data_IF_457949675717
#
_entry.id   IF_457949675717
#
_cell.length_a   1.000
_cell.length_b   1.000
_cell.length_c   1.000
_cell.angle_alpha   90.00
_cell.angle_beta   90.00
_cell.angle_gamma   90.00
#
_symmetry.space_group_name_H-M   'P 1'
#
loop_
_entity.id
_entity.type
_entity.pdbx_description
1 polymer ?
#
# COMPACT_ATOMS: atom_id res chain seq x y z
N UNK A 1 -16.02 2.66 -48.75
CA UNK A 1 -15.29 3.96 -47.65
C UNK A 1 -13.65 3.48 -47.49
N UNK A 2 -12.48 3.40 -48.30
CA UNK A 2 -11.66 2.94 -48.04
C UNK A 2 -10.54 2.98 -46.29
N UNK A 3 -9.80 2.34 -45.86
CA UNK A 3 -9.32 2.64 -44.76
C UNK A 3 -8.22 3.58 -44.57
N UNK A 4 -7.93 3.78 -45.45
CA UNK A 4 -7.06 5.72 -45.17
C UNK A 4 -8.36 6.52 -45.09
N UNK A 5 -8.97 6.90 -45.91
CA UNK A 5 -10.43 7.53 -45.33
C UNK A 5 -11.10 7.43 -44.04
N UNK A 6 -11.48 6.27 -43.46
CA UNK A 6 -11.76 6.04 -42.36
C UNK A 6 -10.79 5.97 -41.42
N UNK A 7 -9.55 5.65 -41.84
CA UNK A 7 -8.38 6.67 -40.37
C UNK A 7 -8.48 8.26 -40.28
N UNK A 8 -8.32 9.02 -41.19
CA UNK A 8 -8.39 10.45 -41.77
C UNK A 8 -9.64 10.52 -40.15
N UNK A 9 -10.56 10.43 -41.18
CA UNK A 9 -11.75 10.67 -40.00
C UNK A 9 -11.53 10.34 -38.29
N UNK A 10 -10.84 9.29 -38.00
CA UNK A 10 -10.63 9.38 -36.68
C UNK A 10 -9.23 10.30 -36.06
N UNK A 11 -8.34 10.54 -37.11
CA UNK A 11 -7.44 11.77 -36.81
C UNK A 11 -7.95 12.77 -36.24
N UNK A 12 -9.00 13.79 -37.02
CA UNK A 12 -9.75 14.78 -37.15
C UNK A 12 -10.42 14.76 -36.04
N UNK A 13 -11.40 13.49 -35.34
CA UNK A 13 -11.97 13.11 -33.86
C UNK A 13 -10.90 13.01 -32.47
N UNK A 14 -9.57 12.90 -32.81
CA UNK A 14 -8.66 12.86 -31.61
C UNK A 14 -7.84 14.17 -31.70
N UNK A 15 -7.97 15.20 -32.55
CA UNK A 15 -8.22 16.30 -32.04
C UNK A 15 -8.82 16.88 -31.59
N UNK A 16 -10.17 16.81 -31.79
CA UNK A 16 -11.19 17.23 -31.28
C UNK A 16 -11.08 16.67 -29.83
N UNK A 17 -11.41 15.61 -29.41
CA UNK A 17 -10.54 14.74 -27.94
C UNK A 17 -9.79 15.75 -27.65
N UNK A 18 -8.65 15.77 -28.03
CA UNK A 18 -7.07 16.12 -27.36
C UNK A 18 -7.65 17.91 -26.93
N UNK A 19 -8.46 18.48 -27.80
CA UNK A 19 -8.63 19.80 -27.32
C UNK A 19 -9.88 19.91 -25.83
N UNK A 20 -10.69 18.49 -25.94
CA UNK A 20 -11.84 18.26 -24.69
C UNK A 20 -10.96 18.11 -23.16
N UNK A 21 -9.94 16.91 -23.63
CA UNK A 21 -9.07 16.60 -22.76
C UNK A 21 -8.34 17.79 -22.03
N UNK A 22 -7.83 18.62 -22.74
CA UNK A 22 -6.91 20.23 -21.93
C UNK A 22 -8.19 20.74 -21.38
N UNK A 23 -9.04 21.28 -22.06
CA UNK A 23 -9.92 21.63 -20.94
C UNK A 23 -10.13 21.07 -20.21
N UNK A 24 -10.35 19.99 -19.96
CA UNK A 24 -11.26 18.80 -18.78
C UNK A 24 -9.94 18.88 -17.84
N UNK A 25 -8.58 18.77 -18.10
CA UNK A 25 -7.36 19.26 -17.47
C UNK A 25 -7.40 20.57 -16.67
N UNK A 26 -7.33 21.45 -17.37
CA UNK A 26 -7.14 22.80 -16.85
C UNK A 26 -8.55 23.04 -15.38
N UNK A 27 -9.88 22.69 -15.62
CA UNK A 27 -10.83 22.42 -14.62
C UNK A 27 -10.09 21.29 -13.91
N UNK A 28 -9.63 20.64 -14.04
CA UNK A 28 -9.21 19.36 -13.09
C UNK A 28 -7.99 20.26 -12.17
N UNK A 29 -6.78 21.31 -12.35
CA UNK A 29 -6.62 22.23 -11.51
C UNK A 29 -6.80 22.57 -10.93
N UNK A 30 -7.95 23.16 -11.23
CA UNK A 30 -9.24 24.09 -10.41
C UNK A 30 -9.81 23.34 -9.18
N UNK A 31 -9.92 21.76 -9.66
CA UNK A 31 -10.67 21.08 -8.60
C UNK A 31 -9.66 20.85 -7.29
N UNK A 32 -8.05 20.57 -8.01
CA UNK A 32 -7.10 20.17 -6.83
C UNK A 32 -7.47 21.39 -6.34
N UNK A 33 -7.15 22.21 -6.42
CA UNK A 33 -7.02 24.05 -5.81
C UNK A 33 -8.40 23.90 -4.63
N UNK A 34 -9.41 23.57 -5.19
CA UNK A 34 -10.46 23.64 -3.95
C UNK A 34 -10.22 22.22 -3.16
N UNK A 35 -9.87 21.51 -3.44
CA UNK A 35 -10.23 20.32 -2.80
C UNK A 35 -9.23 20.44 -1.44
N UNK A 36 -7.67 21.10 -1.97
CA UNK A 36 -6.93 21.64 -0.87
C UNK A 36 -7.33 22.67 -0.35
N UNK A 37 -8.00 23.42 -0.83
CA UNK A 37 -8.77 24.52 0.22
C UNK A 37 -9.91 24.24 1.40
N UNK A 38 -10.37 22.60 0.77
CA UNK A 38 -11.62 22.38 1.88
C UNK A 38 -11.33 20.80 2.59
N UNK A 39 -9.84 20.39 2.11
CA UNK A 39 -9.18 19.32 2.51
C UNK A 39 -10.29 17.63 2.45
N UNK A 40 -10.72 17.98 0.88
CA UNK A 40 -11.79 17.06 0.45
C UNK A 40 -10.67 16.34 -0.60
N UNK A 41 -11.31 14.37 -0.20
CA UNK A 41 -10.14 13.45 -1.01
C UNK A 41 -10.22 13.63 -2.53
N UNK A 42 -8.91 12.73 -3.11
CA UNK A 42 -8.82 13.09 -4.41
C UNK A 42 -10.11 11.97 -4.93
N UNK A 43 -10.18 11.15 -4.42
CA UNK A 43 -10.85 10.08 -4.93
C UNK A 43 -12.03 9.90 -3.91
N UNK A 44 -13.13 9.72 -4.69
CA UNK A 44 -14.92 10.34 -4.42
C UNK A 44 -15.40 9.57 -5.40
N UNK A 45 -15.63 7.67 -4.73
CA UNK A 45 -15.85 6.94 -5.09
C UNK A 45 -17.62 7.00 -5.85
N UNK A 46 -18.55 7.30 -4.62
CA UNK A 46 -19.81 7.90 -5.28
C UNK A 46 -20.19 8.69 -6.63
N UNK A 47 -19.07 9.76 -6.74
CA UNK A 47 -19.05 10.32 -7.61
C UNK A 47 -18.74 10.00 -8.99
N UNK A 48 -17.85 9.04 -9.04
CA UNK A 48 -17.62 8.50 -9.71
C UNK A 48 -18.36 7.21 -10.52
N UNK A 49 -18.92 6.59 -9.29
CA UNK A 49 -20.16 5.63 -10.07
C UNK A 49 -21.19 6.14 -10.57
N UNK A 50 -22.02 7.41 -10.19
CA UNK A 50 -22.74 8.38 -10.69
C UNK A 50 -22.53 8.69 -11.79
N UNK A 51 -21.35 9.16 -12.27
CA UNK A 51 -20.84 9.57 -13.83
C UNK A 51 -20.73 8.34 -14.75
N UNK A 52 -20.32 7.40 -14.25
CA UNK A 52 -20.43 5.58 -15.20
C UNK A 52 -22.29 5.55 -14.99
N UNK A 53 -22.78 5.29 -14.23
CA UNK A 53 -24.19 5.08 -14.40
C UNK A 53 -24.73 6.13 -15.12
N UNK A 54 -24.89 7.29 -15.07
CA UNK A 54 -25.28 8.43 -15.96
C UNK A 54 -25.03 8.28 -17.26
N UNK A 55 -23.66 7.56 -17.38
CA UNK A 55 -23.48 7.07 -18.94
C UNK A 55 -24.22 6.18 -19.37
N UNK A 56 -23.63 5.23 -18.54
CA UNK A 56 -24.81 3.50 -18.97
C UNK A 56 -26.06 3.76 -19.30
N UNK A 57 -27.13 4.82 -18.77
CA UNK A 57 -27.92 4.92 -18.45
C UNK A 57 -28.51 5.93 -20.11
N UNK A 58 -27.46 6.71 -20.56
CA UNK A 58 -27.36 7.26 -21.52
C UNK A 58 -26.70 6.90 -22.83
N UNK A 59 -26.20 5.61 -23.45
CA UNK A 59 -25.52 4.81 -23.73
C UNK A 59 -26.09 3.49 -24.98
N UNK A 60 -26.94 3.69 -26.12
CA UNK A 60 -27.68 2.73 -26.41
C UNK A 60 -26.46 1.58 -26.89
N UNK A 61 -26.92 0.30 -27.25
CA UNK A 61 -26.31 -1.08 -27.31
C UNK A 61 -25.13 -1.12 -27.67
N UNK A 62 -24.34 -1.30 -27.11
CA UNK A 62 -22.94 -1.76 -27.61
C UNK A 62 -21.74 -0.86 -27.56
N UNK A 63 -22.04 0.39 -27.35
CA UNK A 63 -20.79 1.56 -27.09
C UNK A 63 -20.34 1.57 -25.60
N UNK A 64 -21.43 0.95 -24.52
CA UNK A 64 -21.44 1.51 -23.39
C UNK A 64 -19.83 0.85 -22.68
N UNK A 65 -19.11 0.14 -23.19
CA UNK A 65 -17.85 -0.76 -22.46
C UNK A 65 -16.66 -0.05 -22.94
N UNK A 66 -16.48 0.49 -23.95
CA UNK A 66 -15.36 0.78 -24.23
C UNK A 66 -15.45 2.87 -24.05
N UNK A 67 -16.77 3.53 -23.82
CA UNK A 67 -16.87 4.60 -23.54
C UNK A 67 -16.71 4.49 -22.33
N UNK A 68 -17.05 3.31 -21.09
CA UNK A 68 -16.76 3.32 -19.63
C UNK A 68 -15.56 2.98 -19.88
N UNK A 69 -14.41 1.93 -20.33
CA UNK A 69 -13.37 2.51 -20.08
C UNK A 69 -12.40 3.57 -20.31
N UNK A 70 -12.85 4.41 -21.84
CA UNK A 70 -12.50 5.48 -21.70
C UNK A 70 -12.71 6.37 -20.47
N UNK A 71 -14.01 6.65 -20.11
CA UNK A 71 -13.87 7.59 -18.63
C UNK A 71 -13.42 6.89 -18.04
N UNK A 72 -12.89 5.66 -17.34
CA UNK A 72 -12.20 5.11 -16.40
C UNK A 72 -10.78 5.57 -16.61
N UNK A 73 -10.04 5.34 -17.80
CA UNK A 73 -8.88 5.92 -17.97
C UNK A 73 -8.88 7.42 -18.03
N UNK A 74 -9.24 8.36 -18.22
CA UNK A 74 -9.54 9.81 -17.95
C UNK A 74 -9.77 10.24 -16.77
N UNK A 75 -10.55 9.73 -15.99
CA UNK A 75 -10.55 9.33 -14.56
C UNK A 75 -9.18 9.53 -13.82
N UNK A 76 -8.34 8.12 -14.35
CA UNK A 76 -7.21 8.07 -13.71
C UNK A 76 -6.14 8.99 -13.95
N UNK A 77 -6.38 9.18 -15.08
CA UNK A 77 -5.02 10.43 -15.36
C UNK A 77 -5.58 11.97 -14.68
N UNK A 78 -7.03 12.08 -14.29
CA UNK A 78 -7.10 13.13 -13.64
C UNK A 78 -6.66 13.12 -12.50
N UNK A 79 -7.10 12.09 -11.52
CA UNK A 79 -6.72 11.74 -9.76
C UNK A 79 -4.76 11.78 -10.16
N UNK A 80 -3.85 11.26 -11.50
CA UNK A 80 -2.80 11.39 -11.12
C UNK A 80 -1.98 12.56 -11.31
N UNK A 81 -2.79 13.66 -11.77
CA UNK A 81 -2.75 14.79 -12.18
C UNK A 81 -3.07 16.09 -10.99
N UNK A 82 -4.08 15.77 -10.22
CA UNK A 82 -4.63 16.19 -9.11
C UNK A 82 -3.86 15.65 -7.48
N UNK A 83 -3.42 14.16 -7.57
CA UNK A 83 -2.36 13.61 -6.26
C UNK A 83 -0.98 14.50 -6.51
N UNK A 84 -0.58 15.13 -7.75
CA UNK A 84 0.83 15.70 -8.19
C UNK A 84 0.31 17.10 -7.35
N UNK A 85 -0.56 17.85 -7.66
CA UNK A 85 -1.00 19.08 -7.29
C UNK A 85 -0.54 19.00 -5.59
N UNK A 86 -1.46 18.04 -5.19
CA UNK A 86 -1.38 18.05 -3.70
C UNK A 86 -0.09 17.70 -3.01
N UNK A 87 0.78 16.39 -3.43
CA UNK A 87 2.10 16.38 -3.09
C UNK A 87 2.78 17.92 -2.98
N UNK A 88 3.01 18.58 -3.56
CA UNK A 88 3.93 19.57 -3.59
C UNK A 88 3.55 20.10 -2.43
N UNK A 89 2.24 20.29 -1.74
CA UNK A 89 1.68 21.19 -0.71
C UNK A 89 2.10 20.54 0.39
N UNK A 90 2.78 19.17 1.04
CA UNK A 90 2.58 18.34 2.20
C UNK A 90 4.10 19.04 3.00
N UNK A 91 4.11 19.05 4.41
CA UNK A 91 5.29 19.24 5.17
C UNK A 91 5.62 17.54 5.22
N UNK A 92 6.82 17.61 4.68
CA UNK A 92 7.52 16.33 5.20
C UNK A 92 8.07 16.23 6.11
N UNK A 93 8.39 15.91 7.29
CA UNK A 93 9.08 15.55 8.29
C UNK A 93 10.73 15.71 8.33
N UNK A 94 11.37 16.60 8.86
CA UNK A 94 12.66 16.79 8.75
C UNK A 94 13.45 15.27 9.74
N UNK A 95 12.78 15.17 10.53
CA UNK A 95 13.33 13.85 11.47
C UNK A 95 13.35 12.65 11.07
N UNK A 96 13.75 11.51 11.76
CA UNK A 96 13.56 10.08 11.01
C UNK A 96 12.95 9.16 12.12
N UNK A 97 12.20 9.65 13.42
CA UNK A 97 11.87 9.11 14.09
C UNK A 97 10.88 7.90 13.85
N UNK A 98 11.16 6.83 14.09
CA UNK A 98 10.01 5.37 13.23
C UNK A 98 9.73 4.95 14.60
N UNK A 99 7.90 5.12 14.60
CA UNK A 99 6.74 3.72 14.93
C UNK A 99 6.89 2.49 14.22
N UNK A 100 6.95 1.61 14.51
CA UNK A 100 6.90 0.45 14.05
C UNK A 100 5.16 -0.29 14.26
N UNK A 101 4.86 -0.48 13.59
CA UNK A 101 2.90 -1.18 14.02
C UNK A 101 2.95 -2.27 12.61
N UNK A 102 2.91 -3.43 13.58
CA UNK A 102 3.15 -5.10 13.25
C UNK A 102 1.51 -5.47 13.56
N UNK A 103 0.92 -5.61 12.26
CA UNK A 103 -0.68 -6.62 12.26
C UNK A 103 -0.55 -8.08 12.82
N UNK A 104 -0.96 -8.57 13.69
CA UNK A 104 -0.76 -9.72 13.86
C UNK A 104 -2.38 -10.62 14.17
N UNK A 105 -3.43 -9.84 13.77
CA UNK A 105 -5.02 -10.08 13.72
C UNK A 105 -5.21 -11.25 12.53
N UNK A 106 -4.39 -11.89 11.97
CA UNK A 106 -4.56 -12.30 10.80
C UNK A 106 -4.77 -13.99 11.12
N UNK A 107 -6.48 -14.38 10.87
CA UNK A 107 -6.62 -15.75 11.17
C UNK A 107 -5.91 -17.28 10.86
N UNK A 108 -4.61 -16.78 9.77
CA UNK A 108 -3.81 -18.35 9.21
C UNK A 108 -4.35 -18.67 8.20
N UNK A 109 -5.74 -18.80 7.64
CA UNK A 109 -6.58 -20.16 7.69
C UNK A 109 -6.11 -20.78 6.62
N UNK A 110 -5.31 -20.50 5.68
CA UNK A 110 -4.59 -20.84 4.29
C UNK A 110 -3.07 -21.58 4.84
N UNK A 111 -3.04 -21.12 6.08
CA UNK A 111 -1.84 -21.87 6.29
C UNK A 111 -1.85 -23.29 7.45
N UNK A 112 -3.39 -23.77 8.16
CA UNK A 112 -3.71 -24.06 9.12
C UNK A 112 -3.31 -24.39 10.17
N UNK A 113 -2.04 -23.32 11.11
CA UNK A 113 -1.89 -23.33 12.45
C UNK A 113 -1.44 -22.02 12.33
N UNK A 114 -1.67 -21.34 13.46
CA UNK A 114 -0.75 -19.90 13.85
C UNK A 114 0.65 -19.61 12.99
N UNK A 115 0.70 -19.51 12.34
CA UNK A 115 2.28 -19.34 11.23
C UNK A 115 2.80 -18.38 12.30
N UNK A 116 2.31 -17.41 13.45
CA UNK A 116 3.22 -16.07 13.96
C UNK A 116 3.58 -16.43 14.91
N UNK A 117 3.06 -17.56 15.15
CA UNK A 117 4.07 -18.63 16.62
C UNK A 117 4.83 -20.33 16.38
N UNK A 118 4.93 -20.26 14.65
CA UNK A 118 5.56 -21.01 13.97
C UNK A 118 7.12 -21.42 14.22
N UNK A 119 7.68 -21.45 14.86
CA UNK A 119 9.21 -21.71 15.41
C UNK A 119 10.20 -22.34 14.38
N UNK A 120 10.62 -20.98 13.41
CA UNK A 120 11.36 -21.57 12.37
C UNK A 120 12.44 -21.66 13.01
N UNK A 121 13.66 -22.53 13.09
CA UNK A 121 14.79 -22.96 13.57
C UNK A 121 15.45 -22.81 14.90
N UNK A 122 14.05 -23.03 15.83
CA UNK A 122 14.37 -22.53 17.00
C UNK A 122 14.28 -21.33 17.44
N UNK A 123 13.27 -19.80 16.39
CA UNK A 123 12.71 -18.76 16.51
C UNK A 123 11.79 -18.58 15.99
N UNK A 124 10.59 -17.90 16.87
CA UNK A 124 9.12 -18.03 16.13
C UNK A 124 8.99 -16.96 15.08
N UNK A 125 8.25 -16.91 14.08
CA UNK A 125 8.07 -15.95 13.11
C UNK A 125 7.91 -14.68 13.54
N UNK A 126 7.20 -13.86 14.14
CA UNK A 126 7.06 -12.71 14.96
C UNK A 126 8.05 -12.41 15.77
N UNK A 127 8.81 -13.11 16.59
CA UNK A 127 10.28 -12.91 16.99
C UNK A 127 11.15 -12.41 16.14
N UNK A 128 11.28 -13.26 15.17
CA UNK A 128 12.33 -12.78 14.29
C UNK A 128 12.03 -11.52 13.64
N UNK A 129 10.53 -11.54 13.15
CA UNK A 129 9.86 -10.26 12.47
C UNK A 129 10.42 -8.84 13.59
N UNK A 130 10.31 -8.80 14.46
CA UNK A 130 10.67 -8.09 15.86
C UNK A 130 12.07 -7.64 15.76
N UNK A 131 12.84 -8.77 15.48
CA UNK A 131 14.09 -8.86 15.87
C UNK A 131 14.81 -7.53 14.87
N UNK A 132 13.98 -8.01 13.74
CA UNK A 132 14.42 -7.17 12.42
C UNK A 132 14.43 -5.32 12.40
N UNK A 133 13.51 -4.94 13.35
CA UNK A 133 13.34 -3.52 13.84
C UNK A 133 14.01 -3.05 14.74
N UNK A 134 13.88 -3.83 15.82
CA UNK A 134 14.46 -3.55 17.35
C UNK A 134 16.44 -3.40 17.14
N UNK A 135 16.94 -3.81 16.25
CA UNK A 135 17.77 -4.09 15.52
C UNK A 135 18.20 -2.42 14.73
N UNK A 136 16.57 -1.75 14.66
CA UNK A 136 17.24 -0.59 13.62
C UNK A 136 17.12 0.82 14.09
N UNK A 137 18.22 1.83 14.21
CA UNK A 137 18.49 2.76 14.96
C UNK A 137 17.39 4.08 14.69
N UNK A 138 16.66 4.26 14.18
CA UNK A 138 15.69 5.04 13.83
C UNK A 138 14.32 4.31 14.49
N UNK A 139 14.39 3.08 14.75
CA UNK A 139 13.19 2.89 15.26
C UNK A 139 13.17 2.75 16.96
N UNK A 140 12.02 3.74 17.26
CA UNK A 140 11.90 4.25 18.95
C UNK A 140 10.47 3.49 19.71
N UNK A 141 9.69 2.14 18.72
CA UNK A 141 9.01 1.99 19.16
C UNK A 141 8.52 0.80 18.22
N UNK A 142 7.75 -0.13 19.22
CA UNK A 142 7.12 -1.24 17.97
C UNK A 142 5.62 -1.55 18.33
N UNK A 143 4.84 -1.74 17.85
CA UNK A 143 3.40 -1.58 18.12
C UNK A 143 2.64 -2.82 17.82
N UNK A 144 2.33 -3.52 18.05
CA UNK A 144 1.41 -4.78 17.45
C UNK A 144 0.31 -4.78 18.05
N UNK A 145 -0.54 -5.43 16.63
CA UNK A 145 -1.85 -5.31 16.71
C UNK A 145 -2.47 -6.83 16.83
N UNK A 146 -2.95 -7.10 17.87
CA UNK A 146 -3.47 -7.95 18.16
C UNK A 146 -4.88 -9.07 18.80
N UNK A 147 -5.31 -9.95 17.83
CA UNK A 147 -6.94 -10.72 18.36
C UNK A 147 -6.74 -11.37 19.74
N UNK A 148 -7.57 -10.71 20.65
CA UNK A 148 -7.63 -11.53 22.13
C UNK A 148 -7.37 -13.20 21.84
N UNK A 149 -7.34 -13.79 21.15
CA UNK A 149 -7.04 -15.23 21.02
C UNK A 149 -5.29 -15.47 20.64
N UNK A 150 -4.91 -14.38 20.43
CA UNK A 150 -3.35 -14.42 20.15
C UNK A 150 -2.57 -13.59 21.35
N UNK A 151 -2.94 -12.44 21.80
CA UNK A 151 -2.49 -11.39 22.35
C UNK A 151 -1.69 -12.10 23.47
N UNK A 152 -2.06 -12.67 24.37
CA UNK A 152 -1.35 -13.41 25.93
C UNK A 152 -0.36 -14.23 25.63
N UNK A 153 -0.41 -15.05 24.25
CA UNK A 153 0.47 -15.55 23.99
C UNK A 153 1.61 -14.75 23.52
N UNK A 154 1.12 -14.02 23.09
CA UNK A 154 2.45 -12.85 22.45
C UNK A 154 3.47 -12.22 23.61
N UNK A 155 2.43 -11.69 24.98
CA UNK A 155 2.93 -10.96 25.64
C UNK A 155 3.85 -12.08 26.65
N UNK A 156 3.47 -13.04 26.63
CA UNK A 156 4.10 -14.32 27.22
C UNK A 156 5.68 -14.69 26.65
N UNK A 157 5.62 -14.55 25.08
CA UNK A 157 6.87 -14.67 24.53
C UNK A 157 7.59 -13.49 24.52
N UNK A 158 7.16 -12.03 24.56
CA UNK A 158 7.95 -11.37 24.84
C UNK A 158 8.54 -10.73 25.87
N UNK A 159 7.68 -10.58 26.69
CA UNK A 159 8.19 -11.17 28.04
C UNK A 159 9.54 -11.23 28.58
N UNK A 160 9.83 -12.36 27.52
CA UNK A 160 10.76 -13.51 28.14
C UNK A 160 12.54 -12.97 26.77
N UNK A 161 12.05 -12.02 26.34
CA UNK A 161 13.16 -11.09 25.22
C UNK A 161 13.09 -10.13 26.35
N UNK A 162 14.92 -10.10 25.80
CA UNK A 162 15.66 -7.93 25.82
C UNK A 162 15.91 -7.25 24.95
N UNK A 163 13.99 -7.05 24.73
CA UNK A 163 14.26 -6.11 23.44
C UNK A 163 14.73 -4.73 23.72
N UNK A 164 15.58 -3.75 22.76
CA UNK A 164 16.23 -2.92 23.46
C UNK A 164 15.19 -1.32 23.12
N UNK A 165 14.20 -2.09 22.17
CA UNK A 165 13.23 -1.08 21.77
C UNK A 165 11.61 -0.85 22.83
N UNK A 166 10.78 0.04 23.19
CA UNK A 166 9.54 -0.11 23.68
C UNK A 166 8.84 -1.17 22.78
N UNK A 167 8.13 -2.08 23.68
CA UNK A 167 7.00 -2.58 22.37
C UNK A 167 5.85 -3.00 23.36
N UNK A 168 4.57 -2.64 22.72
CA UNK A 168 3.21 -2.40 23.39
C UNK A 168 2.48 -3.37 22.22
N UNK A 169 1.80 -4.07 23.06
CA UNK A 169 0.31 -5.16 22.14
C UNK A 169 -0.86 -4.37 22.66
N UNK A 170 -1.25 -3.84 21.11
CA UNK A 170 -2.79 -3.30 21.72
C UNK A 170 -4.22 -4.52 20.77
N UNK A 171 -4.97 -4.14 20.96
CA UNK A 171 -6.18 -5.00 20.49
C UNK A 171 -6.63 -4.51 18.96
N UNK A 172 -6.62 -5.49 17.94
CA UNK A 172 -6.44 -5.99 17.36
C UNK A 172 -8.26 -5.42 16.75
N UNK A 173 -8.67 -4.70 15.28
CA UNK A 173 -10.19 -4.96 14.90
C UNK A 173 -10.74 -6.11 14.04
N UNK A 174 -11.49 -5.75 13.54
CA UNK A 174 -12.71 -6.63 12.51
C UNK A 174 -11.74 -6.46 11.33
N UNK A 175 -10.57 -5.91 10.89
CA UNK A 175 -10.33 -5.75 9.13
C UNK A 175 -8.54 -5.46 9.78
N UNK A 176 -7.94 -5.53 8.46
CA UNK A 176 -6.67 -5.57 8.82
C UNK A 176 -6.36 -3.66 8.97
N UNK A 177 -7.37 -2.83 8.13
CA UNK A 177 -6.88 -1.47 8.61
C UNK A 177 -7.52 -0.97 10.02
N UNK A 178 -8.54 -1.61 10.62
CA UNK A 178 -8.74 -1.47 11.56
C UNK A 178 -8.02 -1.84 12.41
N UNK A 179 -7.20 -2.74 12.81
CA UNK A 179 -6.37 -3.26 13.27
C UNK A 179 -4.97 -2.22 13.61
N UNK A 180 -4.77 -1.69 12.45
CA UNK A 180 -3.75 -0.78 11.93
C UNK A 180 -3.84 0.03 12.50
N UNK A 181 -5.16 0.97 12.82
CA UNK A 181 -6.02 2.13 13.23
C UNK A 181 -6.33 2.17 14.32
N UNK A 182 -6.10 0.68 15.29
CA UNK A 182 -6.46 1.53 16.46
C UNK A 182 -4.64 1.27 17.08
N UNK A 183 -3.31 0.59 16.78
CA UNK A 183 -2.05 0.58 17.21
C UNK A 183 -1.81 2.03 16.46
N UNK A 184 -2.32 3.06 15.44
CA UNK A 184 -1.98 3.95 15.17
C UNK A 184 -2.33 5.20 16.45
N UNK A 185 -3.10 4.70 17.24
CA UNK A 185 -3.56 5.78 18.74
C UNK A 185 -2.30 5.51 19.46
N UNK A 186 -1.32 4.95 19.46
CA UNK A 186 -0.58 4.72 20.73
C UNK A 186 0.84 5.17 19.99
N UNK A 187 1.16 5.60 18.50
CA UNK A 187 1.96 6.19 18.26
C UNK A 187 3.01 7.00 19.12
N UNK A 188 4.07 7.00 19.28
CA UNK A 188 4.43 8.35 20.20
C UNK A 188 4.54 9.42 19.98
N UNK A 189 4.34 10.36 20.06
CA UNK A 189 4.04 12.05 20.41
C UNK A 189 5.31 13.02 19.20
N UNK A 190 6.45 12.08 19.34
CA UNK A 190 8.27 12.56 18.51
C UNK A 190 7.94 11.79 17.60
N UNK A 191 6.74 10.82 16.88
CA UNK A 191 7.25 9.79 15.87
C UNK A 191 7.01 10.92 14.75
N UNK A 192 8.35 10.92 13.59
CA UNK A 192 7.65 11.20 12.51
C UNK A 192 7.20 10.65 11.44
N UNK A 193 7.54 8.87 11.06
CA UNK A 193 7.00 8.22 10.14
C UNK A 193 6.11 7.00 11.19
N UNK A 194 5.49 6.65 10.52
CA UNK A 194 4.59 5.04 10.79
C UNK A 194 5.25 4.35 9.99
N UNK A 195 5.74 3.05 9.83
CA UNK A 195 6.29 1.63 9.32
C UNK A 195 5.34 0.77 9.77
N UNK A 196 4.18 0.89 8.86
CA UNK A 196 3.45 -0.56 9.16
C UNK A 196 4.51 -1.72 8.19
N UNK A 197 4.29 -2.97 8.63
CA UNK A 197 5.32 -4.29 8.72
C UNK A 197 4.57 -5.70 8.78
N UNK A 198 4.20 -6.55 8.05
CA UNK A 198 3.90 -7.58 8.21
C UNK A 198 4.14 -8.69 9.10
N UNK A 199 3.73 -9.19 9.94
CA UNK A 199 4.54 -10.00 11.19
C UNK A 199 4.57 -11.67 10.79
N UNK A 200 4.23 -11.71 9.67
CA UNK A 200 4.81 -12.85 8.67
C UNK A 200 5.93 -12.86 7.56
N UNK A 201 6.07 -11.35 7.85
CA UNK A 201 7.79 -11.24 6.80
C UNK A 201 9.00 -11.05 7.74
N UNK A 202 9.32 -12.26 8.19
CA UNK A 202 10.62 -12.46 9.44
C UNK A 202 12.08 -12.19 8.87
N UNK A 203 12.16 -11.56 7.65
CA UNK A 203 13.65 -12.25 6.98
C UNK A 203 13.75 -10.16 6.01
N UNK A 204 13.09 -9.56 6.27
CA UNK A 204 12.98 -8.33 6.38
C UNK A 204 14.82 -7.47 6.39
N UNK A 205 15.56 -6.64 5.91
CA UNK A 205 17.00 -6.30 5.50
C UNK A 205 17.55 -4.86 6.67
N UNK A 206 17.78 -4.34 7.41
CA UNK A 206 18.16 -3.47 8.04
C UNK A 206 18.52 -2.29 6.83
N UNK A 207 19.44 -2.63 5.73
CA UNK A 207 19.41 -2.14 4.73
C UNK A 207 18.48 -1.57 3.91
N UNK A 208 17.45 -2.59 3.80
CA UNK A 208 16.02 -2.36 3.36
C UNK A 208 15.18 -1.26 4.06
N UNK A 209 15.28 -1.65 5.39
CA UNK A 209 14.52 -0.56 6.43
C UNK A 209 15.01 0.60 6.08
N UNK A 210 16.34 0.96 6.32
CA UNK A 210 16.96 2.15 6.08
C UNK A 210 16.83 3.04 4.58
N UNK A 211 16.72 2.14 3.27
CA UNK A 211 16.52 2.87 2.41
C UNK A 211 14.92 3.09 2.57
N UNK A 212 14.34 2.54 2.85
CA UNK A 212 12.66 2.86 3.11
C UNK A 212 12.25 4.12 3.87
N UNK A 213 13.07 4.44 4.74
CA UNK A 213 12.56 5.34 5.40
C UNK A 213 13.55 6.80 4.49
N UNK A 214 14.49 6.31 4.15
CA UNK A 214 14.83 7.63 3.17
C UNK A 214 14.22 8.12 2.01
N UNK A 215 13.66 7.13 1.50
CA UNK A 215 13.01 7.02 0.21
C UNK A 215 11.47 7.85 0.93
N UNK A 216 10.57 7.56 2.04
CA UNK A 216 9.79 8.23 2.11
C UNK A 216 9.74 9.71 2.73
N UNK A 217 11.14 9.67 3.51
CA UNK A 217 11.72 11.56 3.36
C UNK A 217 11.94 12.32 2.05
N UNK A 218 11.56 12.08 0.72
CA UNK A 218 11.46 12.51 -0.37
C UNK A 218 10.25 12.66 -0.86
N UNK A 219 8.74 11.57 -0.53
CA UNK A 219 7.56 12.10 -0.93
C UNK A 219 6.55 11.77 0.04
N UNK A 220 7.46 11.29 1.78
CA UNK A 220 6.53 11.83 2.24
C UNK A 220 5.50 10.29 2.72
N UNK A 221 5.80 9.17 1.59
CA UNK A 221 5.87 7.65 2.04
C UNK A 221 6.67 6.83 0.88
N UNK A 222 6.89 5.76 1.23
CA UNK A 222 7.42 4.46 0.67
C UNK A 222 6.83 3.03 0.68
N UNK A 223 7.26 2.81 -0.30
CA UNK A 223 6.78 1.41 -0.46
C UNK A 223 7.86 0.08 -0.85
N UNK A 224 8.30 -0.92 0.03
CA UNK A 224 9.34 -2.03 -0.73
C UNK A 224 8.71 -2.34 -1.38
N UNK A 225 8.71 -2.72 -2.43
CA UNK A 225 8.84 -3.66 -3.34
C UNK A 225 10.11 -4.65 -4.28
N UNK A 226 9.56 -5.66 -5.01
CA UNK A 226 10.41 -6.70 -5.75
C UNK A 226 9.55 -6.33 -7.07
N UNK A 227 10.58 -6.28 -8.59
CA UNK A 227 10.58 -6.28 -9.54
C UNK A 227 9.05 -7.81 -9.92
N UNK A 228 8.64 -8.35 -10.46
CA UNK A 228 7.60 -9.30 -11.06
C UNK A 228 8.41 -9.92 -12.19
N UNK A 229 8.39 -10.94 -11.39
CA UNK A 229 8.93 -12.27 -12.56
C UNK A 229 8.19 -12.92 -13.60
N UNK A 230 7.36 -13.07 -12.92
CA UNK A 230 6.35 -13.51 -14.11
C UNK A 230 5.08 -12.49 -14.75
N UNK A 231 5.18 -13.22 -15.56
CA UNK A 231 4.09 -11.93 -16.74
C UNK A 231 2.53 -12.14 -15.95
N UNK A 232 2.13 -11.24 -16.00
CA UNK A 232 0.77 -10.89 -15.19
C UNK A 232 -0.03 -10.50 -16.47
N UNK A 233 -1.53 -11.37 -16.34
CA UNK A 233 -2.42 -11.11 -17.04
C UNK A 233 -3.44 -10.48 -16.18
N UNK A 234 -3.99 -9.33 -17.13
CA UNK A 234 -5.26 -8.66 -16.50
C UNK A 234 -6.62 -10.08 -17.18
N UNK A 235 -7.26 -10.47 -16.73
CA UNK A 235 -8.51 -10.89 -17.48
C UNK A 235 -9.70 -10.45 -17.05
N UNK A 236 -10.78 -10.53 -17.83
CA UNK A 236 -12.09 -10.36 -17.67
C UNK A 236 -12.94 -11.92 -17.31
N UNK A 237 -13.54 -11.94 -16.61
CA UNK A 237 -13.38 -13.43 -16.07
C UNK A 237 -12.42 -14.44 -16.34
N UNK A 238 -12.84 -15.75 -17.35
CA UNK A 238 -11.63 -16.29 -17.94
C UNK A 238 -10.65 -15.81 -18.83
N UNK A 239 -11.37 -14.76 -19.29
CA UNK A 239 -10.39 -14.51 -20.64
C UNK A 239 -9.55 -13.15 -20.57
N UNK A 240 -8.43 -13.12 -20.90
CA UNK A 240 -7.48 -12.52 -20.93
C UNK A 240 -8.16 -11.01 -21.90
N UNK A 241 -7.93 -10.04 -20.84
CA UNK A 241 -8.18 -8.69 -21.50
C UNK A 241 -6.87 -7.80 -21.88
N UNK A 242 -6.02 -8.06 -21.19
CA UNK A 242 -4.90 -7.43 -21.30
C UNK A 242 -3.39 -7.92 -20.29
N UNK A 243 -1.99 -7.76 -21.10
CA UNK A 243 -1.11 -8.00 -20.90
C UNK A 243 0.14 -6.77 -20.74
N UNK A 244 -0.20 -6.02 -19.49
CA UNK A 244 0.95 -5.15 -19.11
C UNK A 244 2.61 -5.11 -18.99
N UNK A 245 3.42 -4.29 -19.28
CA UNK A 245 4.90 -4.51 -20.06
C UNK A 245 4.97 -4.83 -18.44
N UNK A 246 6.08 -5.64 -18.22
CA UNK A 246 6.41 -6.71 -17.01
C UNK A 246 7.27 -5.21 -16.54
N UNK A 247 7.84 -4.65 -17.06
CA UNK A 247 8.82 -3.26 -16.22
C UNK A 247 8.54 -2.44 -15.69
N UNK A 248 6.72 -2.39 -16.00
CA UNK A 248 6.02 -1.24 -15.37
C UNK A 248 5.02 -1.75 -13.74
N UNK A 249 5.96 -3.37 -13.39
CA UNK A 249 4.70 -4.18 -12.35
C UNK A 249 5.82 -4.71 -11.22
N UNK A 250 5.74 -4.36 -9.86
CA UNK A 250 6.02 -4.47 -8.62
C UNK A 250 5.44 -4.91 -7.54
N UNK A 251 5.77 -5.76 -7.31
CA UNK A 251 5.09 -6.73 -6.29
C UNK A 251 5.57 -6.26 -4.94
N UNK A 252 4.44 -5.90 -4.24
CA UNK A 252 4.36 -4.94 -3.05
C UNK A 252 4.43 -6.17 -2.18
N UNK A 253 6.02 -5.32 -1.27
CA UNK A 253 5.91 -5.95 0.41
C UNK A 253 6.05 -5.39 1.43
N UNK A 254 6.33 -5.58 2.38
CA UNK A 254 6.38 -4.57 3.55
C UNK A 254 7.61 -4.36 4.15
N UNK A 255 8.17 -3.12 4.62
CA UNK A 255 7.70 -2.42 5.59
C UNK A 255 6.86 -1.10 4.63
N UNK A 256 5.89 -0.71 4.41
CA UNK A 256 4.89 0.27 4.13
C UNK A 256 5.51 1.46 5.28
N UNK A 257 5.99 3.05 4.68
CA UNK A 257 6.84 3.66 5.44
C UNK A 257 5.65 5.18 4.96
N UNK A 258 5.38 6.17 5.96
CA UNK A 258 4.32 7.04 5.68
C UNK A 258 4.53 7.90 6.96
N UNK A 259 4.75 9.29 6.61
CA UNK A 259 4.83 10.52 7.30
C UNK A 259 3.50 10.28 8.21
N UNK A 260 3.77 10.78 9.51
CA UNK A 260 2.63 10.66 10.41
C UNK A 260 1.65 11.25 10.01
N UNK A 261 1.38 12.68 9.99
CA UNK A 261 0.19 13.49 9.77
C UNK A 261 -0.34 13.03 8.72
N UNK A 262 0.69 12.38 7.25
CA UNK A 262 -0.27 11.82 6.06
C UNK A 262 -1.16 10.93 6.84
N UNK A 263 -0.24 9.48 7.40
CA UNK A 263 -1.00 9.01 7.61
C UNK A 263 -2.10 8.88 8.32
N UNK A 264 -2.71 9.68 9.26
CA UNK A 264 -3.38 10.40 10.58
C UNK A 264 -5.21 10.71 8.77
N UNK A 265 -4.01 11.95 8.49
CA UNK A 265 -4.97 12.25 7.54
C UNK A 265 -5.79 11.48 6.47
N UNK A 266 -4.86 10.33 6.17
CA UNK A 266 -5.34 9.18 4.99
C UNK A 266 -6.73 8.31 6.07
N UNK A 267 -5.83 7.89 7.30
CA UNK A 267 -7.33 6.93 8.15
C UNK A 267 -8.60 7.70 7.95
N UNK A 268 -8.26 9.05 8.46
CA UNK A 268 -9.50 10.09 8.97
C UNK A 268 -10.49 10.00 7.58
N UNK A 269 -9.78 10.13 6.16
CA UNK A 269 -10.28 10.18 5.32
C UNK A 269 -11.11 9.32 5.12
N UNK A 270 -10.22 8.05 4.83
CA UNK A 270 -11.44 6.26 4.84
C UNK A 270 -12.03 5.76 5.43
N UNK A 271 -12.04 6.73 6.96
CA UNK A 271 -13.35 6.64 7.88
C UNK A 271 -14.49 7.80 7.10
N UNK A 272 -13.93 8.75 7.05
CA UNK A 272 -15.63 9.61 6.77
C UNK A 272 -16.24 9.24 5.41
N UNK A 273 -15.12 8.35 4.22
CA UNK A 273 -15.38 7.68 3.13
C UNK A 273 -16.56 6.17 3.31
N UNK A 274 -16.12 5.73 4.68
CA UNK A 274 -16.50 4.24 4.83
C UNK A 274 -15.77 2.93 3.97
N UNK A 275 -14.51 3.73 3.66
CA UNK A 275 -13.57 2.76 2.36
C UNK A 275 -12.31 2.03 3.21
N UNK A 276 -12.65 0.49 3.16
CA UNK A 276 -11.39 -0.39 3.08
C UNK A 276 -10.31 -0.30 2.19
N UNK A 277 -9.37 0.15 2.27
CA UNK A 277 -7.84 -0.10 1.26
C UNK A 277 -7.03 -1.96 1.60
N UNK A 278 -6.60 -2.36 0.41
CA UNK A 278 -5.67 -3.36 0.91
C UNK A 278 -4.57 -3.15 1.43
N UNK A 279 -3.94 -1.79 1.76
CA UNK A 279 -2.93 -1.59 2.30
C UNK A 279 -2.00 -0.05 3.07
N UNK A 280 -1.51 0.19 3.40
CA UNK A 280 -1.37 1.33 4.24
C UNK A 280 -1.18 2.57 3.52
N UNK A 281 0.03 1.95 2.29
CA UNK A 281 0.26 3.22 1.06
C UNK A 281 -0.97 3.08 0.13
N UNK A 282 -1.62 2.03 -0.69
CA UNK A 282 -3.17 2.59 -0.98
C UNK A 282 -3.98 3.50 0.00
N UNK A 283 -4.14 3.54 1.30
CA UNK A 283 -4.62 4.51 1.79
C UNK A 283 -4.09 5.75 1.87
N UNK A 284 -2.45 6.13 1.71
CA UNK A 284 -1.97 7.34 1.34
C UNK A 284 -2.16 7.96 -0.14
N UNK A 285 -2.33 7.08 -1.21
CA UNK A 285 -2.59 7.31 -2.48
C UNK A 285 -3.93 8.16 -2.86
N UNK A 286 -5.12 7.85 -1.94
CA UNK A 286 -6.66 7.98 -1.68
C UNK A 286 -6.42 9.61 -1.82
N UNK A 287 -5.43 10.07 -0.54
CA UNK A 287 -5.19 11.43 -0.45
C UNK A 287 -4.25 12.71 -1.60
N UNK A 288 -3.90 11.89 -2.26
CA UNK A 288 -2.58 12.36 -3.03
C UNK A 288 -1.29 11.86 -2.94
N UNK A 289 -1.05 11.36 -1.86
CA UNK A 289 0.73 10.98 -1.71
C UNK A 289 0.72 10.06 -2.42
N UNK A 290 1.65 10.04 -3.27
CA UNK A 290 2.47 9.36 -4.53
C UNK A 290 3.97 8.91 -3.28
N UNK A 291 3.74 7.26 -2.80
CA UNK A 291 4.89 6.84 -2.31
C UNK A 291 5.87 6.37 -3.51
N UNK A 292 7.14 7.11 -2.90
CA UNK A 292 8.48 6.29 -3.47
C UNK A 292 8.59 4.53 -3.72
N UNK A 293 8.81 4.31 -4.27
CA UNK A 293 9.42 2.73 -4.42
C UNK A 293 10.90 2.39 -4.01
N UNK A 294 10.92 1.81 -2.60
CA UNK A 294 11.82 1.19 -2.54
C UNK A 294 12.52 -0.33 -2.65
N UNK A 295 13.14 -0.36 -3.70
CA UNK A 295 14.05 -2.22 -4.17
C UNK A 295 14.30 -3.11 -2.50
N UNK A 296 13.11 -3.70 -2.78
CA UNK A 296 13.29 -4.75 -1.47
C UNK A 296 14.44 -6.31 -1.79
N UNK A 297 14.14 -7.52 -1.17
CA UNK A 297 15.04 -8.75 -1.62
C UNK A 297 13.60 -9.66 -1.99
N UNK A 298 13.85 -10.32 -2.77
CA UNK A 298 13.02 -11.76 -2.97
C UNK A 298 12.72 -12.76 -1.18
N UNK A 299 13.78 -12.53 -1.28
CA UNK A 299 14.25 -13.33 0.53
C UNK A 299 12.85 -12.83 1.51
N UNK A 300 12.49 -11.87 1.43
CA UNK A 300 11.51 -10.82 2.10
C UNK A 300 10.29 -11.57 1.65
N UNK A 301 9.76 -12.65 1.98
CA UNK A 301 8.74 -13.41 1.65
C UNK A 301 8.00 -13.09 3.15
N UNK A 302 6.44 -13.31 2.37
CA UNK A 302 5.21 -13.60 3.48
C UNK A 302 5.21 -14.58 3.90
N UNK A 303 5.31 -15.49 4.80
CA UNK A 303 4.87 -16.97 5.09
C UNK A 303 2.76 -16.65 5.00
N UNK A 304 2.65 -17.84 4.28
CA UNK A 304 1.26 -17.49 3.83
C UNK A 304 0.29 -19.09 3.79
N UNK A 305 1.26 -19.83 3.38
CA UNK A 305 0.88 -21.19 2.77
C UNK A 305 2.11 -22.30 3.15
N UNK A 306 1.83 -23.39 3.55
CA UNK A 306 2.72 -24.60 4.49
C UNK A 306 3.75 -24.44 3.88
N UNK A 307 4.19 -24.73 2.20
CA UNK A 307 5.06 -23.91 1.47
C UNK A 307 6.04 -23.42 1.62
N UNK A 308 5.50 -22.28 1.96
CA UNK A 308 6.27 -20.90 2.76
C UNK A 308 7.39 -21.22 3.72
N UNK A 309 6.97 -22.19 4.77
CA UNK A 309 8.38 -22.59 5.45
C UNK A 309 9.11 -23.22 5.29
N UNK A 310 9.30 -24.37 3.95
CA UNK A 310 10.23 -24.73 3.31
C UNK A 310 11.45 -24.11 2.85
N UNK A 311 10.66 -22.83 2.65
CA UNK A 311 11.16 -21.71 1.15
C UNK A 311 12.25 -20.62 2.50
N UNK A 312 11.65 -20.51 3.19
CA UNK A 312 11.71 -20.21 4.94
C UNK A 312 13.15 -20.74 5.44
N UNK A 313 12.78 -21.38 5.85
CA UNK A 313 14.08 -22.63 6.14
C UNK A 313 14.83 -22.73 5.38
N UNK A 314 15.09 -22.62 3.95
CA UNK A 314 16.20 -22.53 3.21
C UNK A 314 16.78 -21.30 3.23
N UNK A 315 16.36 -20.13 3.24
CA UNK A 315 16.49 -18.61 2.97
C UNK A 315 17.56 -18.53 4.44
N UNK A 316 17.03 -19.15 5.73
CA UNK A 316 17.96 -19.11 6.96
C UNK A 316 19.27 -20.14 6.73
N UNK A 317 19.32 -21.50 6.17
CA UNK A 317 20.04 -21.70 5.82
C UNK A 317 21.34 -21.10 4.86
N UNK A 318 21.10 -20.85 3.83
CA UNK A 318 21.90 -19.80 2.61
C UNK A 318 22.34 -18.44 3.97
N UNK A 319 21.54 -18.11 4.99
CA UNK A 319 22.77 -17.06 5.40
C UNK A 319 23.45 -17.24 6.38
N UNK A 320 23.11 -18.62 7.14
CA UNK A 320 24.31 -18.60 7.88
C UNK A 320 25.71 -19.50 7.10
N UNK A 321 25.46 -19.66 6.06
CA UNK A 321 26.78 -20.18 5.08
C UNK A 321 27.51 -18.83 4.85
N UNK A 322 26.56 -17.89 4.31
CA UNK A 322 27.54 -16.60 3.79
C UNK A 322 27.89 -15.37 4.99
N UNK A 323 27.46 -15.52 6.46
CA UNK A 323 27.57 -15.33 7.96
C UNK A 323 29.39 -15.47 7.97
#
# INVERSE_FOLDING_TARGET
MGLAELRKQIDEIDIELQKLFEKRMAICDEVAREKKRTNAPVLQGNREEQILEAVRSRSAEGFSDSSEEFLKSIMAISRGRQKKLLTQSFTIPSGDIVNVIIPCGGSSSRMGFNKLMYSLKGREVVLRTIDCFDKTDNVSRIILSASDGIKSELEAMISKENYSKEIIIVDGGSSRQQSVSNAAKHISADCDYICVHDGARPFIGNDIIKRAIEDAKQTGASVVCVEAKDTIKVSDGSIVSQTPPRNTLFLAQTPQIIAKELYLMALESAEAMNKEYTDDVSLCEAIGVMPKITLGSYSNIKLTTPEDISVAEAILDKSEVNG
#
